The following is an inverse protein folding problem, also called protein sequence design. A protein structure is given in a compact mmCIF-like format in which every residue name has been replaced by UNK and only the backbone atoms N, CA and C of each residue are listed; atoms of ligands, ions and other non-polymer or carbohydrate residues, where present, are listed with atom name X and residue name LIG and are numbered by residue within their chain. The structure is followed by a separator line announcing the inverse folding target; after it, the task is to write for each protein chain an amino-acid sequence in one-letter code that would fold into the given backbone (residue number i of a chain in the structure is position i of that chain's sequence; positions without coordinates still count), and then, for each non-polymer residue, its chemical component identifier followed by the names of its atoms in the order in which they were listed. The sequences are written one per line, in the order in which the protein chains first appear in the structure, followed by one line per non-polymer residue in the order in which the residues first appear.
data_IF_835297185364
#
_entry.id   IF_835297185364
#
_cell.length_a   1.000
_cell.length_b   1.000
_cell.length_c   1.000
_cell.angle_alpha   90.00
_cell.angle_beta   90.00
_cell.angle_gamma   90.00
#
_symmetry.space_group_name_H-M   'P 1'
#
loop_
_entity.id
_entity.type
_entity.pdbx_description
1 polymer ?
#
# COMPACT_ATOMS: atom_id res chain seq x y z
N UNK A 1 -0.80 17.03 -5.05
CA UNK A 1 -0.80 15.49 -3.44
C UNK A 1 -1.72 14.86 -3.83
N UNK A 2 -1.65 13.87 -3.39
CA UNK A 2 -2.45 12.31 -3.41
C UNK A 2 -3.86 13.00 -2.18
N UNK A 3 -4.80 11.93 -2.10
CA UNK A 3 -5.84 12.09 -1.64
C UNK A 3 -6.01 11.16 -0.77
N UNK A 4 -5.20 10.94 0.47
CA UNK A 4 -5.21 9.98 1.46
C UNK A 4 -5.99 9.79 2.18
N UNK A 5 -6.56 8.29 2.22
CA UNK A 5 -7.92 8.50 2.98
C UNK A 5 -7.92 6.97 4.03
N UNK A 6 -8.22 7.46 5.09
CA UNK A 6 -8.45 5.85 6.22
C UNK A 6 -8.58 4.84 5.76
N UNK A 7 -8.40 3.53 5.72
CA UNK A 7 -8.26 2.91 5.26
C UNK A 7 -9.62 2.11 4.89
N UNK A 8 -10.47 2.22 6.37
CA UNK A 8 -12.04 1.90 6.22
C UNK A 8 -13.04 2.99 5.59
N UNK A 9 -12.51 4.37 5.83
CA UNK A 9 -13.51 5.05 4.91
C UNK A 9 -13.09 5.10 3.09
N UNK A 10 -11.51 4.36 2.64
CA UNK A 10 -11.25 3.91 1.52
C UNK A 10 -12.40 2.85 0.69
N UNK A 11 -12.43 1.41 2.07
CA UNK A 11 -13.23 0.40 1.46
C UNK A 11 -14.46 1.05 1.05
N UNK A 12 -15.33 2.26 2.42
CA UNK A 12 -16.56 2.25 2.29
C UNK A 12 -16.74 2.97 1.27
N UNK A 13 -16.14 3.87 0.33
CA UNK A 13 -16.10 4.36 -0.69
C UNK A 13 -15.98 4.38 -1.54
N UNK A 14 -15.34 2.75 -1.97
CA UNK A 14 -15.79 1.36 -3.10
C UNK A 14 -17.41 1.43 -3.23
N UNK A 15 -17.84 1.04 -1.75
CA UNK A 15 -19.41 0.80 -2.22
C UNK A 15 -20.40 2.14 -2.03
N UNK A 16 -20.04 3.14 -1.78
CA UNK A 16 -20.83 4.62 -1.56
C UNK A 16 -20.89 5.12 -3.58
N UNK A 17 -21.96 5.85 -3.44
CA UNK A 17 -22.20 6.09 -4.88
C UNK A 17 -23.69 5.72 -5.14
N UNK A 18 -24.60 6.52 -6.30
CA UNK A 18 -26.04 6.14 -6.65
C UNK A 18 -26.76 5.17 -6.73
N UNK A 19 -25.85 4.17 -7.12
CA UNK A 19 -26.28 2.61 -6.75
C UNK A 19 -25.28 1.72 -6.21
N UNK A 20 -25.85 1.10 -4.94
CA UNK A 20 -24.90 -0.03 -4.59
C UNK A 20 -25.22 -1.45 -5.66
N UNK A 21 -24.05 -0.91 -6.54
CA UNK A 21 -24.09 -1.94 -7.59
C UNK A 21 -24.16 -3.26 -7.09
N UNK A 22 -24.24 -4.41 -8.00
CA UNK A 22 -23.49 -5.45 -7.58
C UNK A 22 -21.88 -5.76 -7.53
N UNK A 23 -21.60 -4.58 -8.89
CA UNK A 23 -19.92 -4.30 -9.10
C UNK A 23 -19.57 -3.70 -8.12
N UNK A 24 -19.88 -2.63 -7.38
CA UNK A 24 -19.39 -2.22 -6.77
C UNK A 24 -19.42 -2.82 -5.29
N UNK A 25 -20.34 -3.82 -4.69
CA UNK A 25 -20.33 -4.15 -3.67
C UNK A 25 -18.77 -5.72 -3.89
N UNK A 26 -18.81 -6.04 -5.36
CA UNK A 26 -18.01 -6.59 -5.15
C UNK A 26 -16.60 -6.38 -5.64
N UNK A 27 -16.33 -5.25 -6.12
CA UNK A 27 -14.98 -4.54 -5.72
C UNK A 27 -14.41 -4.33 -4.31
N UNK A 28 -15.46 -3.83 -3.47
CA UNK A 28 -15.25 -3.10 -1.94
C UNK A 28 -14.96 -4.58 -1.46
N UNK A 29 -15.46 -6.23 -1.48
CA UNK A 29 -15.34 -6.70 -1.52
C UNK A 29 -13.65 -7.72 -1.52
N UNK A 30 -13.28 -7.39 -2.45
CA UNK A 30 -12.09 -7.85 -3.15
C UNK A 30 -11.11 -7.55 -2.61
N UNK A 31 -10.93 -5.64 -2.64
CA UNK A 31 -10.31 -4.45 -1.69
C UNK A 31 -10.16 -5.05 -0.86
N UNK A 32 -11.23 -5.44 0.05
CA UNK A 32 -11.21 -5.52 1.86
C UNK A 32 -10.31 -6.69 1.63
N UNK A 33 -10.52 -7.98 0.91
CA UNK A 33 -9.85 -9.12 1.28
C UNK A 33 -8.56 -9.41 0.72
N UNK A 34 -7.82 -8.19 0.00
CA UNK A 34 -6.61 -7.87 -0.84
C UNK A 34 -5.86 -7.20 1.12
N UNK A 35 -6.47 -6.22 1.14
CA UNK A 35 -6.20 -5.64 2.12
C UNK A 35 -5.97 -5.93 3.35
N UNK A 36 -6.87 -6.77 4.19
CA UNK A 36 -6.85 -7.81 5.18
C UNK A 36 -6.88 -9.29 5.39
N UNK A 37 -6.64 -9.54 3.96
CA UNK A 37 -6.86 -11.50 3.54
C UNK A 37 -5.91 -11.66 4.00
N UNK A 38 -5.25 -13.35 3.88
CA UNK A 38 -3.37 -13.90 3.93
C UNK A 38 -3.81 -13.94 2.66
N UNK A 39 -2.89 -13.55 1.63
CA UNK A 39 -2.65 -13.62 0.08
C UNK A 39 -1.17 -13.47 0.00
N UNK A 40 -1.02 -14.58 -1.26
CA UNK A 40 0.33 -15.10 -1.78
C UNK A 40 0.92 -13.48 -1.71
N UNK A 41 2.56 -13.53 -1.31
CA UNK A 41 2.54 -12.52 -0.80
C UNK A 41 4.60 -12.93 -0.57
N UNK A 42 5.31 -11.42 -0.99
CA UNK A 42 6.56 -10.91 -0.79
C UNK A 42 7.15 -9.75 0.37
N UNK A 43 7.42 -10.45 1.44
CA UNK A 43 8.45 -9.60 1.99
C UNK A 43 9.25 -9.17 1.97
N UNK A 44 9.30 -8.07 2.00
CA UNK A 44 10.70 -7.54 1.53
C UNK A 44 11.22 -6.30 2.79
N UNK A 45 12.68 -6.42 3.02
CA UNK A 45 12.77 -5.90 4.82
C UNK A 45 14.47 -6.05 4.86
N UNK A 46 15.25 -5.14 4.73
CA UNK A 46 16.80 -4.80 5.21
C UNK A 46 17.20 -5.50 3.74
N UNK A 47 16.64 -5.49 2.63
CA UNK A 47 17.63 -6.90 1.76
C UNK A 47 17.33 -7.89 1.40
N UNK A 48 16.46 -8.52 2.20
CA UNK A 48 16.20 -9.65 2.36
C UNK A 48 14.58 -10.13 1.82
N UNK A 49 14.43 -10.89 0.67
CA UNK A 49 12.94 -11.61 0.04
C UNK A 49 13.12 -12.45 0.61
N UNK A 50 11.27 -12.66 1.67
CA UNK A 50 10.69 -14.25 1.54
C UNK A 50 9.06 -14.24 0.61
N UNK A 51 9.34 -15.13 -0.09
CA UNK A 51 8.12 -15.36 -1.14
C UNK A 51 6.96 -16.09 -0.71
N UNK A 52 5.71 -16.02 -0.51
CA UNK A 52 4.72 -17.61 0.24
C UNK A 52 3.85 -17.09 -1.31
N UNK A 53 3.91 -18.41 -1.35
CA UNK A 53 2.69 -18.87 -2.50
C UNK A 53 3.71 -18.84 -3.77
N UNK A 54 2.84 -19.01 -4.68
CA UNK A 54 3.92 -19.13 -6.14
C UNK A 54 3.38 -17.77 -7.27
N UNK A 55 2.41 -17.10 -7.05
CA UNK A 55 1.80 -15.98 -7.72
C UNK A 55 1.66 -14.70 -6.60
N UNK A 56 2.66 -13.78 -5.90
CA UNK A 56 2.09 -13.13 -5.18
C UNK A 56 1.59 -11.93 -5.65
N UNK A 57 0.76 -11.49 -4.80
CA UNK A 57 -0.25 -10.13 -5.34
C UNK A 57 0.03 -9.41 -4.26
N UNK A 58 0.62 -9.22 -3.50
CA UNK A 58 1.16 -8.99 -2.37
C UNK A 58 2.55 -8.42 -1.55
N UNK A 59 2.72 -7.39 -1.86
CA UNK A 59 3.96 -6.90 -1.04
C UNK A 59 3.95 -6.03 0.17
N UNK A 60 4.91 -6.77 1.39
CA UNK A 60 5.13 -5.82 2.48
C UNK A 60 6.24 -5.54 2.66
N UNK A 61 7.35 -4.14 3.04
CA UNK A 61 8.19 -3.67 2.76
C UNK A 61 8.04 -2.50 4.13
N UNK A 62 9.07 -1.68 4.41
CA UNK A 62 8.99 -0.51 5.38
C UNK A 62 10.06 0.54 4.54
N UNK A 63 9.78 1.56 5.32
CA UNK A 63 10.39 2.70 4.76
C UNK A 63 11.90 2.85 4.77
N UNK A 64 12.73 1.79 5.15
CA UNK A 64 13.93 1.85 5.59
C UNK A 64 14.62 0.95 3.93
N UNK A 65 13.07 0.02 3.50
CA UNK A 65 14.11 -1.33 2.30
C UNK A 65 13.87 -0.47 1.41
N UNK A 66 12.45 0.67 0.86
CA UNK A 66 11.87 1.26 0.08
C UNK A 66 13.40 1.72 -0.87
N UNK A 67 14.30 1.88 -0.66
CA UNK A 67 15.45 2.47 -1.52
C UNK A 67 16.35 0.91 -1.88
N UNK A 68 16.04 0.24 -1.88
CA UNK A 68 16.46 -1.28 -2.32
C UNK A 68 15.29 -2.25 -3.41
N UNK A 69 14.23 -1.10 -3.53
CA UNK A 69 13.09 -2.01 -4.45
C UNK A 69 13.26 -2.11 -5.48
N UNK A 70 13.49 -1.10 -6.44
CA UNK A 70 13.72 -1.15 -7.64
C UNK A 70 15.10 -2.22 -8.11
N UNK A 71 15.92 -2.47 -7.21
CA UNK A 71 16.93 -3.43 -7.68
C UNK A 71 16.73 -4.66 -7.20
N UNK A 72 16.04 -4.60 -6.79
CA UNK A 72 15.90 -5.81 -5.76
C UNK A 72 15.31 -7.22 -6.86
N UNK A 73 15.44 -8.46 -6.78
CA UNK A 73 15.14 -9.82 -7.32
C UNK A 73 13.50 -9.86 -6.91
N UNK A 74 12.56 -9.36 -7.47
CA UNK A 74 11.08 -9.63 -6.62
C UNK A 74 10.41 -9.88 -7.98
N UNK A 75 9.32 -10.82 -7.62
CA UNK A 75 8.00 -11.05 -8.58
C UNK A 75 7.04 -10.17 -8.80
N UNK A 76 7.55 -9.17 -9.80
CA UNK A 76 6.54 -7.67 -9.63
C UNK A 76 5.24 -7.82 -10.18
N UNK A 77 5.21 -8.78 -11.30
CA UNK A 77 4.35 -8.71 -12.23
C UNK A 77 2.80 -8.82 -11.80
N UNK A 78 2.47 -9.43 -10.80
CA UNK A 78 1.24 -9.64 -10.45
C UNK A 78 0.76 -8.75 -8.92
N UNK A 79 1.91 -8.03 -8.42
CA UNK A 79 1.75 -7.23 -7.25
C UNK A 79 0.69 -6.36 -7.59
N UNK A 80 -0.46 -5.97 -6.68
CA UNK A 80 -1.96 -5.25 -6.70
C UNK A 80 -1.58 -4.08 -5.48
N UNK A 81 -1.04 -4.46 -4.70
CA UNK A 81 -0.58 -3.86 -3.29
C UNK A 81 0.45 -4.10 -2.85
N UNK A 82 0.85 -2.62 -2.10
CA UNK A 82 2.08 -2.85 -1.39
C UNK A 82 1.48 -2.02 0.01
N UNK A 83 2.32 -2.91 0.79
CA UNK A 83 2.17 -2.04 2.17
C UNK A 83 3.49 -1.97 2.74
N UNK A 84 3.22 -0.66 3.28
CA UNK A 84 4.50 0.19 3.57
C UNK A 84 4.53 0.15 4.87
N UNK A 85 5.36 -0.19 5.57
CA UNK A 85 5.17 -0.22 7.23
C UNK A 85 5.86 1.44 7.88
N UNK A 86 5.66 1.97 8.32
CA UNK A 86 5.86 3.39 9.18
C UNK A 86 6.29 2.70 10.43
N UNK A 87 7.35 2.65 10.56
CA UNK A 87 8.06 2.04 12.63
C UNK A 87 8.03 3.52 13.23
N UNK A 88 8.36 4.52 12.85
CA UNK A 88 8.71 5.59 13.69
C UNK A 88 8.95 6.73 13.27
N UNK A 89 8.30 7.77 14.15
CA UNK A 89 8.58 9.39 13.66
C UNK A 89 9.44 9.63 12.81
N UNK A 90 10.32 9.29 12.75
CA UNK A 90 11.54 9.64 11.63
C UNK A 90 11.54 9.07 10.45
N UNK A 91 10.36 7.84 10.34
CA UNK A 91 10.20 7.95 8.66
C UNK A 91 9.19 8.93 8.15
N UNK A 92 8.78 9.31 9.03
CA UNK A 92 7.58 10.15 8.75
C UNK A 92 8.04 11.39 7.82
N UNK A 93 9.44 11.77 7.95
CA UNK A 93 10.71 12.73 7.24
C UNK A 93 10.92 12.09 6.00
N UNK A 94 11.27 10.94 5.70
CA UNK A 94 11.70 10.40 4.63
C UNK A 94 10.27 10.55 3.23
N UNK A 95 10.54 10.53 2.17
CA UNK A 95 10.08 10.41 0.86
C UNK A 95 9.50 9.40 0.25
N UNK A 96 8.80 9.00 -0.52
CA UNK A 96 8.01 7.93 -0.65
C UNK A 96 8.46 8.14 -2.87
N UNK A 97 9.08 8.17 -3.49
CA UNK A 97 9.18 8.58 -4.65
C UNK A 97 8.17 7.35 -5.38
N UNK A 98 7.40 7.37 -6.26
CA UNK A 98 6.33 6.79 -6.94
C UNK A 98 6.98 5.81 -8.05
N UNK A 99 7.88 6.80 -8.82
CA UNK A 99 8.80 6.18 -10.12
C UNK A 99 9.51 5.37 -9.70
N UNK A 100 9.24 4.38 -8.31
CA UNK A 100 10.13 3.62 -8.26
C UNK A 100 9.11 2.24 -8.40
N UNK A 101 7.80 2.51 -7.86
CA UNK A 101 6.93 1.60 -8.68
C UNK A 101 6.91 1.26 -9.99
N UNK A 102 7.17 1.90 -10.67
CA UNK A 102 6.92 1.92 -12.17
C UNK A 102 6.78 0.85 -13.09
N UNK A 103 7.94 -0.46 -12.56
CA UNK A 103 7.85 -2.00 -13.39
C UNK A 103 6.87 -3.10 -12.30
N UNK A 104 6.17 -2.31 -11.31
CA UNK A 104 5.03 -3.00 -11.09
C UNK A 104 3.61 -3.14 -11.43
N UNK A 105 3.50 -3.67 -13.01
CA UNK A 105 2.41 -3.37 -13.61
C UNK A 105 0.71 -3.40 -13.18
N UNK A 106 0.84 -4.14 -12.30
CA UNK A 106 -0.53 -4.34 -12.29
C UNK A 106 -0.89 -3.50 -10.52
N UNK A 107 0.37 -2.67 -10.57
CA UNK A 107 -0.13 -1.86 -8.58
C UNK A 107 -0.84 -0.87 -8.80
N UNK A 108 -1.90 -1.40 -7.97
CA UNK A 108 -2.99 -0.11 -7.65
C UNK A 108 -3.07 0.49 -6.53
N UNK A 109 -2.92 -0.53 -5.56
CA UNK A 109 -3.15 0.10 -4.24
C UNK A 109 -1.92 0.16 -3.11
N UNK A 110 -1.74 1.56 -2.59
CA UNK A 110 -0.60 1.98 -1.81
C UNK A 110 -1.18 1.96 -0.47
N UNK A 111 -0.61 0.82 1.12
CA UNK A 111 -1.23 1.06 2.25
C UNK A 111 -0.23 1.18 3.16
N UNK A 112 -0.04 2.26 3.58
CA UNK A 112 0.29 3.08 4.80
C UNK A 112 -0.33 2.42 5.97
N UNK A 113 1.09 1.29 6.86
CA UNK A 113 0.12 0.99 8.05
C UNK A 113 1.53 2.06 9.13
N UNK A 114 0.81 2.54 9.96
CA UNK A 114 1.92 3.43 10.55
C UNK A 114 1.62 2.96 12.24
N UNK A 115 2.91 2.63 12.73
CA UNK A 115 2.96 2.51 14.14
C UNK A 115 3.06 3.80 15.62
N UNK A 116 3.26 4.91 14.35
CA UNK A 116 3.22 5.98 14.99
C UNK A 116 2.11 7.03 14.64
N UNK A 117 2.08 8.12 15.71
CA UNK A 117 0.85 8.45 15.22
C UNK A 117 0.68 10.17 14.29
N UNK A 118 0.30 10.11 13.45
CA UNK A 118 0.23 11.11 12.03
C UNK A 118 -1.42 11.10 11.86
N UNK A 119 -0.68 12.01 11.00
CA UNK A 119 -2.26 12.69 9.97
C UNK A 119 -2.39 12.27 8.31
N UNK A 120 -3.42 12.26 8.17
CA UNK A 120 -3.51 12.38 6.32
C UNK A 120 -2.72 13.17 5.50
N UNK A 121 -2.46 14.53 6.04
CA UNK A 121 -1.54 15.48 5.26
C UNK A 121 0.01 15.01 5.23
N UNK A 122 0.07 14.70 6.55
CA UNK A 122 1.64 14.14 6.28
C UNK A 122 2.41 13.49 5.57
N UNK A 123 0.96 11.84 5.55
CA UNK A 123 1.44 10.88 5.14
C UNK A 123 1.29 11.32 3.41
N UNK A 124 0.12 12.07 2.76
CA UNK A 124 0.16 12.67 1.99
C UNK A 124 1.35 13.34 1.36
N UNK A 125 2.17 14.32 1.79
CA UNK A 125 3.00 15.17 1.61
C UNK A 125 4.55 14.17 1.57
N UNK A 126 4.28 12.88 1.96
CA UNK A 126 5.76 12.16 1.97
C UNK A 126 5.22 11.97 0.40
N UNK A 127 4.64 11.63 -0.53
CA UNK A 127 4.67 11.29 -1.47
C UNK A 127 5.23 11.96 -3.01
N UNK A 128 6.37 11.70 -3.22
CA UNK A 128 6.24 12.00 -4.72
C UNK A 128 5.76 11.89 -6.17
N UNK A 129 5.63 12.23 -7.19
CA UNK A 129 5.47 11.91 -8.40
C UNK A 129 4.61 11.15 -8.54
N UNK A 130 3.36 11.81 -7.47
CA UNK A 130 1.93 11.23 -7.69
C UNK A 130 1.18 10.93 -8.93
N UNK A 131 0.82 9.71 -9.08
CA UNK A 131 -0.16 9.39 -10.31
C UNK A 131 -1.35 8.72 -9.73
N UNK A 132 -2.33 8.91 -10.92
CA UNK A 132 -4.05 8.44 -10.31
C UNK A 132 -4.20 7.18 -10.51
N UNK A 133 -2.93 6.56 -11.04
CA UNK A 133 -3.28 4.90 -10.69
C UNK A 133 -3.32 4.59 -9.47
N UNK A 134 -2.67 5.18 -8.63
CA UNK A 134 -2.73 4.52 -7.38
C UNK A 134 -3.66 4.80 -6.51
N UNK A 135 -4.12 4.44 -5.80
CA UNK A 135 -5.14 4.63 -4.45
C UNK A 135 -4.31 4.88 -3.32
N UNK A 136 -4.15 5.98 -2.80
CA UNK A 136 -3.44 5.60 -1.38
C UNK A 136 -4.11 5.70 0.04
N UNK A 137 -3.89 4.63 1.32
CA UNK A 137 -4.79 5.02 2.07
C UNK A 137 -4.19 4.44 3.45
N UNK A 138 -4.41 4.68 4.70
CA UNK A 138 -3.75 4.30 5.31
C UNK A 138 -4.30 3.75 6.67
N UNK A 139 -3.35 3.22 7.56
CA UNK A 139 -4.26 2.78 9.16
C UNK A 139 -3.08 2.94 10.32
N UNK A 140 -3.56 3.53 11.16
CA UNK A 140 -2.54 3.79 12.44
C UNK A 140 -2.65 2.72 13.51
N UNK A 141 -1.40 1.92 13.63
CA UNK A 141 -1.56 0.64 14.53
C UNK A 141 -0.87 1.08 15.64
N UNK A 142 -1.27 1.46 16.63
CA UNK A 142 -0.51 2.03 17.70
C UNK A 142 0.31 0.77 18.49
N UNK A 143 1.45 0.37 18.65
CA UNK A 143 2.01 -0.44 19.21
C UNK A 143 1.71 -0.56 20.74
N UNK A 144 1.25 -1.29 21.67
CA UNK A 144 1.16 -1.22 23.20
C UNK A 144 2.36 -1.58 23.78
#
# INVERSE_FOLDING_TARGET
TPNVMYVNAFISSLKSGNAKTRVSVSNSQYVENLVFGIQPAIYFNSGTVKTYGDIPIKLFTDIASLNGISSANLLKDDIEIIVIKIKSSTDLYSKIDLLKFSEFNKLKYIYILSNVSTTEQNIANMFLNYNQQYSIFYKIENAE
#
